data_IF_508009271068
#
_entry.id   IF_508009271068
#
_cell.length_a   1.000
_cell.length_b   1.000
_cell.length_c   1.000
_cell.angle_alpha   90.00
_cell.angle_beta   90.00
_cell.angle_gamma   90.00
#
_symmetry.space_group_name_H-M   'P 1'
#
loop_
_entity.id
_entity.type
_entity.pdbx_description
1 polymer ?
#
# COMPACT_ATOMS: atom_id res chain seq x y z
N UNK A 1 24.32 -26.19 15.42
CA UNK A 1 23.44 -25.19 15.16
C UNK A 1 23.24 -25.28 13.19
N UNK A 2 22.38 -25.78 12.94
CA UNK A 2 22.53 -25.83 11.24
C UNK A 2 21.59 -24.40 10.67
N UNK A 3 21.84 -24.32 9.57
CA UNK A 3 22.15 -23.33 8.65
C UNK A 3 20.53 -22.49 8.83
N UNK A 4 19.59 -24.04 9.37
CA UNK A 4 18.36 -23.61 9.16
C UNK A 4 17.59 -22.94 10.87
N UNK A 5 17.82 -23.61 11.41
CA UNK A 5 18.12 -23.13 12.82
C UNK A 5 18.31 -21.36 13.02
N UNK A 6 19.26 -21.07 12.39
CA UNK A 6 19.75 -19.59 12.42
C UNK A 6 18.80 -18.88 11.77
N UNK A 7 18.79 -18.87 10.96
CA UNK A 7 17.65 -18.52 9.25
C UNK A 7 16.43 -18.78 9.95
N UNK A 8 15.67 -19.12 11.10
CA UNK A 8 14.42 -19.48 11.33
C UNK A 8 14.63 -18.28 12.44
N UNK A 9 16.02 -18.33 13.67
CA UNK A 9 15.71 -17.97 14.53
C UNK A 9 16.14 -16.05 14.09
N UNK A 10 16.71 -16.06 12.72
CA UNK A 10 16.66 -14.69 12.31
C UNK A 10 15.51 -13.78 12.11
N UNK A 11 14.23 -14.41 11.76
CA UNK A 11 13.16 -14.40 11.11
C UNK A 11 11.57 -14.15 12.27
N UNK A 12 12.52 -15.22 12.82
CA UNK A 12 11.52 -14.64 14.29
C UNK A 12 11.98 -13.02 15.07
N UNK A 13 13.20 -12.92 14.79
CA UNK A 13 13.86 -11.58 15.54
C UNK A 13 13.17 -10.38 14.65
N UNK A 14 13.77 -10.80 12.98
CA UNK A 14 12.89 -9.42 12.56
C UNK A 14 11.27 -9.39 12.69
N UNK A 15 10.61 -10.13 12.96
CA UNK A 15 9.21 -10.00 13.19
C UNK A 15 8.89 -9.46 14.24
N UNK A 16 9.60 -9.82 16.05
CA UNK A 16 9.19 -8.97 16.41
C UNK A 16 10.04 -7.80 16.08
N UNK A 17 11.10 -7.42 15.79
CA UNK A 17 11.20 -5.88 15.51
C UNK A 17 10.50 -5.22 14.55
N UNK A 18 9.94 -5.68 13.39
CA UNK A 18 8.73 -5.10 12.62
C UNK A 18 7.63 -5.18 13.85
N UNK A 19 7.32 -5.61 14.40
CA UNK A 19 5.85 -5.36 15.17
C UNK A 19 6.22 -4.67 16.36
N UNK A 20 7.25 -4.37 17.05
CA UNK A 20 7.89 -3.20 17.78
C UNK A 20 7.43 -2.23 17.31
N UNK A 21 8.24 -1.87 16.09
CA UNK A 21 8.84 -0.60 15.36
C UNK A 21 7.07 0.07 14.84
N UNK A 22 6.35 -1.25 14.28
CA UNK A 22 4.71 -0.17 13.54
C UNK A 22 3.92 -0.18 15.22
N UNK A 23 3.88 -1.03 16.27
CA UNK A 23 3.59 0.11 17.63
C UNK A 23 4.35 0.82 18.22
N UNK A 24 5.43 1.35 18.08
CA UNK A 24 5.92 2.53 17.90
C UNK A 24 5.76 3.91 17.35
N UNK A 25 5.31 3.61 15.99
CA UNK A 25 4.53 4.10 14.85
C UNK A 25 3.07 4.49 15.02
N UNK A 26 2.25 3.72 15.40
CA UNK A 26 1.29 4.01 16.34
C UNK A 26 1.22 4.69 17.11
N UNK A 27 2.17 5.15 17.98
CA UNK A 27 2.22 5.67 19.36
C UNK A 27 2.83 7.72 18.61
N UNK A 28 2.76 7.22 17.36
CA UNK A 28 3.05 8.95 16.84
C UNK A 28 4.45 9.50 17.80
N UNK A 29 5.63 8.96 18.35
CA UNK A 29 6.21 9.50 19.21
C UNK A 29 7.60 9.30 18.35
N UNK A 30 7.71 8.83 16.99
CA UNK A 30 9.30 8.57 16.64
C UNK A 30 9.24 9.82 15.44
N UNK A 31 10.51 10.36 15.57
CA UNK A 31 10.92 11.82 14.56
C UNK A 31 10.81 11.21 13.23
N UNK A 32 9.96 11.87 12.54
CA UNK A 32 10.40 11.63 11.09
C UNK A 32 12.03 12.15 10.35
N UNK A 33 12.25 12.38 10.63
CA UNK A 33 13.42 12.76 9.80
C UNK A 33 14.40 11.67 10.45
N UNK A 34 14.50 10.99 11.79
CA UNK A 34 15.11 10.32 12.01
C UNK A 34 14.93 8.71 11.37
N UNK A 35 13.75 8.80 10.97
CA UNK A 35 13.42 7.36 10.85
C UNK A 35 13.04 7.54 9.18
N UNK A 36 13.25 8.60 8.54
CA UNK A 36 13.42 8.52 7.25
C UNK A 36 14.86 7.77 6.29
N UNK A 37 15.56 8.25 7.55
CA UNK A 37 16.96 7.35 7.23
C UNK A 37 17.32 6.33 7.57
N UNK A 38 16.51 5.94 8.55
CA UNK A 38 16.51 4.44 9.34
C UNK A 38 16.61 2.99 8.26
N UNK A 39 18.02 2.39 8.74
CA UNK A 39 18.23 1.31 7.79
C UNK A 39 16.42 0.24 8.25
N UNK A 40 16.25 0.30 8.97
CA UNK A 40 14.93 -0.66 9.36
C UNK A 40 14.16 -0.25 8.51
N UNK A 41 13.65 0.81 8.24
CA UNK A 41 12.92 1.26 7.30
C UNK A 41 13.19 0.42 5.90
N UNK A 42 14.17 0.69 5.31
CA UNK A 42 14.69 0.44 4.09
C UNK A 42 14.49 -1.68 4.33
N UNK A 43 14.86 -1.89 5.20
CA UNK A 43 14.70 -3.78 5.34
C UNK A 43 13.78 -3.76 5.74
N UNK A 44 12.40 -2.95 5.75
CA UNK A 44 11.26 -3.40 5.40
C UNK A 44 10.43 -3.54 4.31
N UNK A 45 11.01 -2.85 3.27
CA UNK A 45 10.79 -2.98 1.68
C UNK A 45 11.88 -3.77 0.85
N UNK A 46 13.10 -4.27 1.44
CA UNK A 46 13.69 -5.68 1.00
C UNK A 46 12.66 -6.84 1.38
N UNK A 47 12.63 -6.82 2.71
CA UNK A 47 11.78 -8.19 2.95
C UNK A 47 10.25 -7.79 1.84
N UNK A 48 9.72 -7.17 1.55
CA UNK A 48 8.31 -6.81 1.20
C UNK A 48 8.62 -7.61 -0.14
N UNK A 49 10.02 -6.95 -0.76
CA UNK A 49 10.28 -7.37 -2.32
C UNK A 49 10.55 -8.73 -2.46
N UNK A 50 11.24 -9.41 -1.15
CA UNK A 50 11.90 -10.61 -1.57
C UNK A 50 10.57 -11.85 -1.77
N UNK A 51 10.53 -12.69 -2.91
CA UNK A 51 9.62 -14.07 -3.13
C UNK A 51 9.49 -15.08 -1.86
N UNK A 52 10.68 -15.30 -1.74
CA UNK A 52 11.12 -15.75 -0.26
C UNK A 52 10.58 -15.43 0.80
N UNK A 53 10.47 -14.39 1.08
CA UNK A 53 9.80 -14.19 2.26
C UNK A 53 8.76 -14.73 2.73
N UNK A 54 8.48 -15.68 3.94
CA UNK A 54 7.59 -16.19 4.46
C UNK A 54 6.53 -15.13 4.97
N UNK A 55 5.13 -16.09 4.61
CA UNK A 55 3.90 -15.16 5.19
C UNK A 55 3.90 -14.56 6.26
N UNK A 56 4.10 -15.12 7.37
CA UNK A 56 4.37 -14.06 8.59
C UNK A 56 5.48 -13.15 9.18
N UNK A 57 6.47 -13.31 7.82
CA UNK A 57 7.73 -12.38 8.21
C UNK A 57 6.78 -10.78 7.13
N UNK A 58 6.39 -11.34 6.06
CA UNK A 58 6.00 -10.49 5.37
C UNK A 58 4.55 -9.29 5.85
N UNK A 59 3.97 -10.58 6.57
CA UNK A 59 2.58 -9.84 7.43
C UNK A 59 2.99 -8.75 8.40
N UNK A 60 4.43 -9.68 9.25
CA UNK A 60 5.07 -8.49 9.86
C UNK A 60 5.11 -7.42 9.47
N UNK A 61 6.11 -7.41 8.07
CA UNK A 61 6.34 -6.19 7.59
C UNK A 61 5.20 -5.13 7.35
N UNK A 62 4.48 -6.04 6.52
CA UNK A 62 3.29 -5.04 6.08
C UNK A 62 2.51 -4.64 6.93
N UNK A 63 2.15 -5.14 8.16
CA UNK A 63 1.34 -3.88 9.07
C UNK A 63 2.35 -3.12 9.97
N UNK A 64 3.38 -3.10 9.60
CA UNK A 64 4.57 -2.03 10.23
C UNK A 64 4.36 -1.03 8.82
N UNK A 65 4.69 -1.16 7.76
CA UNK A 65 4.19 -0.11 6.61
C UNK A 65 3.13 1.04 7.06
N UNK A 66 1.90 -0.10 7.31
CA UNK A 66 0.79 0.31 7.36
C UNK A 66 0.86 1.40 8.58
N UNK A 67 0.90 1.10 9.95
CA UNK A 67 1.66 1.76 10.54
C UNK A 67 1.94 2.45 10.47
N UNK A 68 3.20 2.77 9.84
CA UNK A 68 3.82 3.86 9.69
C UNK A 68 3.03 4.93 8.86
N UNK A 69 2.70 4.76 7.57
CA UNK A 69 1.43 5.22 6.80
C UNK A 69 0.67 5.96 7.52
N UNK A 70 0.06 4.83 8.46
CA UNK A 70 -1.25 5.61 9.39
C UNK A 70 -1.16 6.69 9.78
N UNK A 71 0.39 6.36 11.13
CA UNK A 71 1.42 7.47 11.66
C UNK A 71 1.42 9.25 10.73
N UNK A 72 1.20 9.30 9.75
CA UNK A 72 1.41 10.66 8.58
C UNK A 72 0.24 11.16 9.03
N UNK A 73 -0.01 12.01 10.33
CA UNK A 73 -1.30 12.30 10.97
C UNK A 73 -1.45 13.79 9.97
N UNK A 74 -0.23 14.71 9.09
CA UNK A 74 0.25 15.71 8.57
C UNK A 74 1.54 15.35 7.49
N UNK A 75 1.33 14.96 6.78
CA UNK A 75 2.35 14.90 5.34
C UNK A 75 3.25 16.42 5.49
N UNK A 76 2.92 17.84 5.68
CA UNK A 76 3.93 18.66 5.89
C UNK A 76 4.95 18.69 7.09
N UNK A 77 4.44 18.20 8.24
CA UNK A 77 5.27 18.02 9.43
C UNK A 77 6.42 16.56 9.22
N UNK A 78 5.85 15.68 8.42
CA UNK A 78 6.40 14.18 8.17
C UNK A 78 7.02 13.88 7.22
N UNK A 79 7.38 15.27 6.58
CA UNK A 79 7.56 14.78 5.05
C UNK A 79 8.68 14.16 4.38
N UNK A 80 10.22 14.21 5.01
CA UNK A 80 11.32 13.26 4.98
C UNK A 80 10.19 11.58 5.15
N UNK A 81 10.07 11.62 6.36
CA UNK A 81 9.42 9.82 6.17
C UNK A 81 8.40 9.57 5.40
N UNK A 82 7.27 10.23 5.24
CA UNK A 82 6.24 10.45 4.19
C UNK A 82 6.90 10.24 2.55
N UNK A 83 7.73 10.69 2.31
CA UNK A 83 8.38 10.80 0.91
C UNK A 83 9.29 9.61 0.80
N UNK A 84 10.00 8.75 1.89
CA UNK A 84 10.16 7.64 1.80
C UNK A 84 9.50 6.33 1.83
N UNK A 85 8.30 6.34 2.70
CA UNK A 85 7.55 5.47 2.58
C UNK A 85 6.42 5.84 0.80
N UNK A 86 6.16 6.70 0.41
CA UNK A 86 5.87 6.60 -0.36
C UNK A 86 6.48 6.34 -1.69
N UNK A 87 8.34 6.62 -1.80
CA UNK A 87 9.14 5.87 -2.75
C UNK A 87 9.06 4.28 -2.66
N UNK A 88 9.26 4.07 -1.59
CA UNK A 88 9.35 2.90 -0.76
C UNK A 88 8.10 1.71 -1.43
N UNK A 89 6.98 2.33 -1.02
CA UNK A 89 5.83 1.87 -1.92
C UNK A 89 5.90 1.64 -3.05
N UNK A 90 5.89 2.52 -3.99
CA UNK A 90 5.39 2.52 -5.18
C UNK A 90 6.80 1.49 -5.81
N UNK A 91 7.69 0.98 -5.20
CA UNK A 91 8.89 -0.41 -5.75
C UNK A 91 8.37 -1.62 -5.34
N UNK A 92 7.09 -2.27 -5.08
CA UNK A 92 6.25 -2.92 -4.62
C UNK A 92 5.50 -3.85 -5.77
N UNK A 93 5.70 -2.66 -6.52
CA UNK A 93 4.53 -3.02 -8.13
C UNK A 93 4.96 -4.65 -8.45
N UNK A 94 6.24 -4.38 -8.68
CA UNK A 94 6.60 -5.63 -9.39
C UNK A 94 6.71 -7.43 -8.30
N UNK A 95 6.42 -6.88 -7.12
CA UNK A 95 6.86 -8.07 -6.31
C UNK A 95 5.23 -8.33 -5.70
N UNK A 96 4.29 -7.30 -5.92
CA UNK A 96 3.00 -7.78 -6.23
C UNK A 96 2.39 -8.64 -7.18
N UNK A 97 2.62 -8.14 -8.61
CA UNK A 97 2.68 -9.44 -9.63
C UNK A 97 3.64 -10.61 -9.70
N UNK A 98 4.69 -10.81 -9.16
CA UNK A 98 5.16 -12.10 -8.92
C UNK A 98 4.23 -12.61 -7.61
N UNK A 99 3.67 -11.98 -6.74
CA UNK A 99 2.63 -12.93 -5.51
C UNK A 99 1.19 -13.23 -6.30
N UNK A 100 0.40 -12.50 -7.82
CA UNK A 100 -0.13 -12.48 -8.11
C UNK A 100 0.00 -14.04 -8.81
N UNK A 101 1.67 -14.25 -9.55
CA UNK A 101 1.61 -15.13 -10.69
C UNK A 101 1.97 -16.39 -9.72
N UNK A 102 2.29 -16.15 -8.80
CA UNK A 102 2.72 -17.57 -7.81
C UNK A 102 1.40 -17.74 -6.89
N UNK A 103 0.44 -17.03 -7.23
CA UNK A 103 -0.97 -17.82 -6.67
C UNK A 103 -1.23 -17.34 -5.27
N UNK A 104 -0.12 -16.33 -4.34
CA UNK A 104 -0.12 -16.43 -3.51
C UNK A 104 -0.78 -14.87 -2.86
N UNK A 105 -2.47 -15.53 -2.60
CA UNK A 105 -3.54 -14.45 -2.09
C UNK A 105 -3.14 -13.97 -0.63
N UNK A 106 -2.24 -14.31 0.06
CA UNK A 106 -1.86 -13.45 1.33
C UNK A 106 -1.02 -12.41 0.88
N UNK A 107 0.06 -12.63 0.23
CA UNK A 107 1.17 -11.58 -0.18
C UNK A 107 0.48 -10.52 -0.56
N UNK A 108 -0.46 -10.85 -1.99
CA UNK A 108 -1.49 -10.01 -2.88
C UNK A 108 -2.10 -9.18 -1.64
N UNK A 109 -2.86 -10.00 -0.81
CA UNK A 109 -3.90 -8.87 0.22
C UNK A 109 -3.37 -8.09 0.92
N UNK A 110 -1.66 -8.24 1.65
CA UNK A 110 -0.89 -7.95 2.34
C UNK A 110 -0.33 -6.59 1.03
N UNK A 111 -0.28 -6.42 0.15
CA UNK A 111 0.25 -5.49 -1.19
C UNK A 111 -1.15 -4.50 -1.13
N UNK A 112 -1.85 -5.22 -1.58
CA UNK A 112 -3.13 -4.30 -1.29
C UNK A 112 -3.61 -3.47 -0.61
N UNK A 113 -3.20 -3.66 0.38
CA UNK A 113 -3.64 -3.40 1.91
C UNK A 113 -2.55 -2.20 2.07
N UNK A 114 -1.61 -2.48 1.84
CA UNK A 114 -0.28 -1.12 1.51
C UNK A 114 -0.32 -0.04 0.54
N UNK A 115 -0.91 -0.34 -0.81
CA UNK A 115 -1.45 -0.08 -1.37
C UNK A 115 -2.52 1.39 -1.04
N UNK A 116 -3.62 0.56 -0.50
CA UNK A 116 -4.38 1.85 0.00
C UNK A 116 -4.57 2.23 0.91
N UNK A 117 -3.60 2.02 1.75
CA UNK A 117 -3.27 3.18 3.08
C UNK A 117 -2.31 3.81 2.75
N UNK A 118 -1.35 3.85 1.40
CA UNK A 118 -0.69 4.80 0.85
C UNK A 118 -1.50 5.83 0.27
N UNK A 119 -2.73 5.49 -0.22
CA UNK A 119 -3.43 6.10 -1.17
C UNK A 119 -4.62 7.05 -0.45
N UNK A 120 -4.88 6.63 1.17
CA UNK A 120 -5.42 6.97 2.26
C UNK A 120 -5.21 7.87 2.62
N UNK A 121 -3.56 7.67 2.94
CA UNK A 121 -2.85 9.08 3.73
C UNK A 121 -1.95 9.99 3.04
N UNK A 122 -2.19 9.88 1.81
CA UNK A 122 -2.02 11.08 0.52
C UNK A 122 -2.88 11.57 -0.27
N UNK A 123 -4.70 11.07 0.03
CA UNK A 123 -5.32 11.50 -0.63
C UNK A 123 -5.85 12.94 -0.90
N UNK A 124 -5.03 13.97 0.36
CA UNK A 124 -5.48 15.21 -0.05
C UNK A 124 -4.72 15.70 -1.06
N UNK A 125 -2.97 15.25 -1.34
CA UNK A 125 -2.46 15.56 -2.18
C UNK A 125 -2.41 14.98 -3.17
N UNK A 126 -3.41 13.95 -3.42
CA UNK A 126 -3.47 13.34 -5.12
C UNK A 126 -4.59 13.98 -5.60
N UNK A 127 -5.55 15.02 -4.71
CA UNK A 127 -6.61 15.61 -4.95
C UNK A 127 -6.42 17.11 -5.29
N UNK A 128 -5.43 17.80 -4.68
CA UNK A 128 -5.18 19.09 -4.68
C UNK A 128 -4.11 18.87 -5.58
N UNK A 129 -2.91 18.19 -5.70
CA UNK A 129 -1.96 18.42 -6.27
C UNK A 129 -2.24 17.26 -7.39
N UNK A 130 -2.39 16.75 -8.23
CA UNK A 130 -2.53 15.43 -9.11
C UNK A 130 -1.71 15.46 -10.09
N UNK A 131 -0.78 13.99 -10.08
CA UNK A 131 -0.05 13.65 -11.01
C UNK A 131 1.71 14.82 -10.47
N UNK A 132 1.82 15.42 -9.14
CA UNK A 132 2.64 16.07 -8.98
C UNK A 132 2.87 15.64 -7.63
N UNK A 133 4.75 15.29 -6.89
CA UNK A 133 4.91 14.88 -5.47
C UNK A 133 4.22 13.78 -5.31
N UNK A 134 3.73 14.23 -4.04
CA UNK A 134 3.14 13.03 -3.89
C UNK A 134 1.64 12.73 -3.83
N UNK A 135 1.09 13.36 -4.77
CA UNK A 135 -0.22 13.38 -5.95
C UNK A 135 0.14 12.57 -6.82
N UNK A 136 0.96 12.11 -6.69
CA UNK A 136 1.48 11.46 -7.95
C UNK A 136 1.05 10.27 -8.23
N UNK A 137 0.32 10.08 -9.84
CA UNK A 137 -0.95 9.60 -9.87
C UNK A 137 -0.76 7.59 -9.92
N UNK A 138 0.44 7.26 -10.17
CA UNK A 138 1.15 6.03 -10.22
C UNK A 138 0.58 5.37 -9.01
N UNK A 139 -0.02 6.03 -7.61
CA UNK A 139 -0.82 4.99 -6.72
C UNK A 139 -2.42 4.93 -7.16
N UNK A 140 -2.60 5.26 -7.78
CA UNK A 140 -3.92 4.84 -8.13
C UNK A 140 -3.97 3.58 -9.47
N UNK A 141 -2.83 3.56 -10.17
CA UNK A 141 -2.39 2.93 -10.74
C UNK A 141 -2.51 1.03 -10.15
N UNK A 142 -1.35 1.38 -8.64
CA UNK A 142 -1.36 0.32 -8.02
C UNK A 142 -2.63 -0.10 -7.44
N UNK A 143 -3.53 0.21 -7.22
CA UNK A 143 -5.32 0.29 -6.88
C UNK A 143 -6.08 -0.56 -8.05
N UNK A 144 -5.89 0.41 -9.02
CA UNK A 144 -6.48 -0.18 -10.59
C UNK A 144 -5.80 -1.81 -11.01
N UNK A 145 -4.79 -2.08 -10.57
CA UNK A 145 -3.77 -3.08 -10.66
C UNK A 145 -5.07 -3.99 -9.85
N UNK A 146 -4.78 -4.28 -7.94
CA UNK A 146 -5.36 -4.77 -7.69
C UNK A 146 -6.48 -5.05 -7.86
N UNK A 147 -7.65 -4.62 -8.36
CA UNK A 147 -9.11 -3.98 -8.74
C UNK A 147 -9.25 -4.69 -10.42
N UNK A 148 -8.33 -5.44 -11.07
CA UNK A 148 -7.83 -6.23 -12.08
C UNK A 148 -7.93 -7.34 -11.11
N UNK A 149 -7.25 -7.76 -10.07
CA UNK A 149 -7.28 -9.46 -9.75
C UNK A 149 -8.39 -9.85 -9.70
N UNK A 150 -8.45 -11.20 -9.64
CA UNK A 150 -10.06 -12.11 -9.63
C UNK A 150 -10.59 -12.37 -8.63
N UNK A 151 -9.86 -12.24 -7.42
CA UNK A 151 -10.41 -12.09 -6.27
C UNK A 151 -11.24 -11.24 -5.97
N UNK A 152 -11.81 -11.10 -5.35
CA UNK A 152 -13.23 -9.73 -4.75
C UNK A 152 -12.77 -9.37 -3.60
N UNK A 153 -12.27 -10.35 -2.78
CA UNK A 153 -11.88 -9.90 -1.92
C UNK A 153 -10.43 -9.00 -1.76
N UNK A 154 -9.68 -9.14 -2.82
CA UNK A 154 -8.33 -8.02 -3.21
C UNK A 154 -8.64 -6.68 -3.24
N UNK A 155 -10.19 -6.55 -4.08
CA UNK A 155 -10.32 -4.80 -4.54
C UNK A 155 -11.03 -4.72 -3.60
N UNK A 156 -12.07 -5.29 -2.79
CA UNK A 156 -12.73 -5.01 -1.75
C UNK A 156 -12.31 -4.05 -0.59
N UNK A 157 -10.58 -4.22 -0.22
CA UNK A 157 -9.39 -3.12 0.43
C UNK A 157 -9.44 -1.95 0.03
N UNK A 158 -9.42 -1.79 -1.11
CA UNK A 158 -9.48 -0.06 -1.60
C UNK A 158 -10.98 0.14 -1.66
N UNK A 159 -12.15 -0.56 -1.28
CA UNK A 159 -13.47 0.50 -1.59
C UNK A 159 -13.49 1.96 -0.92
N UNK A 160 -12.98 1.84 0.49
CA UNK A 160 -13.08 3.26 1.56
C UNK A 160 -12.51 4.63 0.90
N UNK A 161 -11.40 3.96 0.46
CA UNK A 161 -10.38 5.06 -0.61
C UNK A 161 -11.20 5.42 -1.90
N UNK A 162 -11.66 4.79 -2.22
CA UNK A 162 -12.44 5.05 -3.75
C UNK A 162 -13.54 5.54 -3.36
N UNK A 163 -14.52 5.42 -2.11
CA UNK A 163 -15.43 6.20 -1.88
C UNK A 163 -15.09 7.48 -1.68
N UNK A 164 -14.05 7.63 -0.57
CA UNK A 164 -13.22 9.00 0.02
C UNK A 164 -13.11 9.80 -1.33
N UNK A 165 -12.19 9.17 -2.30
CA UNK A 165 -11.59 9.94 -3.43
C UNK A 165 -12.99 10.63 -4.07
N UNK A 166 -14.33 9.89 -4.08
CA UNK A 166 -15.23 10.41 -4.99
C UNK A 166 -15.96 11.10 -4.36
N UNK A 167 -16.25 11.52 -3.22
CA UNK A 167 -16.54 12.82 -2.19
C UNK A 167 -16.13 13.92 -2.02
N UNK A 168 -14.63 13.59 -2.15
CA UNK A 168 -13.78 15.03 -2.82
C UNK A 168 -14.33 15.14 -4.61
N UNK A 169 -14.05 14.39 -4.99
CA UNK A 169 -13.95 15.00 -6.27
C UNK A 169 -15.59 15.52 -6.69
N UNK A 170 -16.65 14.83 -6.14
CA UNK A 170 -17.68 15.74 -5.95
C UNK A 170 -18.37 17.23 -5.48
N UNK A 171 -17.21 17.37 -4.39
CA UNK A 171 -17.01 18.72 -4.00
C UNK A 171 -16.19 19.56 -4.48
N UNK A 172 -15.49 19.18 -5.54
CA UNK A 172 -14.31 19.37 -6.50
C UNK A 172 -15.23 20.18 -7.53
N UNK A 173 -15.62 21.34 -7.89
CA UNK A 173 -16.29 22.09 -9.03
C UNK A 173 -15.05 22.78 -9.99
N UNK A 174 -14.01 21.50 -10.42
CA UNK A 174 -13.23 21.84 -11.05
C UNK A 174 -12.92 20.75 -12.70
N UNK A 175 -13.75 21.16 -13.81
CA UNK A 175 -13.61 20.46 -14.93
C UNK A 175 -12.21 19.74 -15.22
N UNK A 176 -10.97 20.43 -15.04
CA UNK A 176 -9.78 19.98 -15.77
C UNK A 176 -9.32 18.95 -14.35
N UNK A 177 -9.96 19.10 -13.24
CA UNK A 177 -9.57 17.65 -11.85
C UNK A 177 -10.10 16.82 -12.54
N UNK A 178 -11.58 16.93 -12.58
CA UNK A 178 -12.35 15.82 -13.12
C UNK A 178 -12.14 15.15 -14.55
N UNK A 179 -11.49 15.78 -15.36
CA UNK A 179 -10.94 15.22 -16.51
C UNK A 179 -9.44 14.78 -16.80
N UNK A 180 -8.66 14.94 -15.20
CA UNK A 180 -7.86 13.99 -14.96
C UNK A 180 -8.09 12.87 -14.12
N UNK A 181 -9.05 12.98 -13.53
CA UNK A 181 -9.69 11.28 -12.62
C UNK A 181 -10.24 10.16 -13.71
N UNK A 182 -11.15 10.97 -14.64
CA UNK A 182 -11.89 10.36 -15.21
C UNK A 182 -11.59 9.03 -15.94
N UNK A 183 -10.88 8.70 -16.74
CA UNK A 183 -9.35 7.91 -16.86
C UNK A 183 -9.69 6.26 -16.09
N UNK A 184 -9.35 6.71 -14.56
CA UNK A 184 -9.46 6.27 -13.17
C UNK A 184 -10.56 5.44 -12.84
N UNK A 185 -11.75 6.51 -12.85
CA UNK A 185 -12.93 5.76 -12.59
C UNK A 185 -13.45 5.05 -13.44
N UNK A 186 -13.93 5.29 -14.86
CA UNK A 186 -13.73 4.71 -15.53
C UNK A 186 -12.93 3.30 -15.58
N UNK A 187 -11.54 2.97 -15.46
CA UNK A 187 -11.32 1.80 -15.23
C UNK A 187 -11.56 1.03 -13.81
N UNK A 188 -11.83 1.67 -13.20
CA UNK A 188 -12.61 1.55 -11.41
C UNK A 188 -13.52 0.04 -11.99
N UNK A 189 -14.72 1.18 -12.62
CA UNK A 189 -15.80 0.82 -13.17
C UNK A 189 -16.10 -0.45 -13.44
N UNK A 190 -15.08 -0.59 -15.21
CA UNK A 190 -14.94 -1.84 -15.42
C UNK A 190 -14.64 -3.17 -14.58
N UNK A 191 -13.39 -2.62 -13.95
CA UNK A 191 -13.16 -3.90 -12.92
C UNK A 191 -14.30 -4.12 -11.97
N UNK A 192 -15.09 -3.51 -11.21
CA UNK A 192 -15.71 -3.71 -10.57
C UNK A 192 -17.53 -4.47 -11.37
N UNK A 193 -17.74 -4.10 -12.60
CA UNK A 193 -18.28 -4.28 -13.43
C UNK A 193 -17.99 -6.18 -14.04
N UNK A 194 -16.82 -6.64 -13.80
CA UNK A 194 -16.30 -7.95 -13.93
C UNK A 194 -16.90 -9.03 -12.33
N UNK A 195 -16.27 -8.22 -11.12
CA UNK A 195 -16.72 -8.72 -10.17
C UNK A 195 -18.21 -9.00 -9.89
N UNK A 196 -19.02 -7.91 -10.42
CA UNK A 196 -20.37 -8.42 -10.38
C UNK A 196 -21.07 -9.33 -11.39
N UNK A 197 -20.39 -10.30 -12.43
CA UNK A 197 -20.76 -11.01 -13.28
C UNK A 197 -21.22 -12.31 -12.37
N UNK A 198 -22.32 -12.89 -12.94
CA UNK A 198 -22.66 -13.93 -12.33
C UNK A 198 -21.91 -15.13 -13.17
N UNK A 199 -21.50 -16.19 -12.54
CA UNK A 199 -20.79 -17.03 -12.93
C UNK A 199 -21.91 -18.04 -14.37
N UNK A 200 -21.05 -18.44 -15.03
CA UNK A 200 -22.35 -18.85 -16.40
C UNK A 200 -22.75 -20.65 -15.63
N UNK A 201 -24.20 -20.42 -15.40
CA UNK A 201 -24.67 -22.09 -15.07
C UNK A 201 -23.83 -23.01 -16.26
N UNK A 202 -23.41 -24.02 -16.07
CA UNK A 202 -22.43 -24.71 -16.31
C UNK A 202 -23.59 -25.88 -17.46
#
# INVERSE_FOLDING_TARGET
>A
MTCVEKAGTDEKMLMKVFRCLGSWFNLGVLDSNFMANNKLLALLFEVLQQDKTSSNLHEAASDCVCSALYAIENVETNLPLAMQLFQGVLTLETAYHMAVAREDLDKVLNYCRIFTELCETFLEKIVCTPGQGLGDLRTLELLLICAGHPQYEVVEISFNFWYRLGEHLYKTNDEVIHGIFKAYIQRLLHALARHCQLEPDH
#
